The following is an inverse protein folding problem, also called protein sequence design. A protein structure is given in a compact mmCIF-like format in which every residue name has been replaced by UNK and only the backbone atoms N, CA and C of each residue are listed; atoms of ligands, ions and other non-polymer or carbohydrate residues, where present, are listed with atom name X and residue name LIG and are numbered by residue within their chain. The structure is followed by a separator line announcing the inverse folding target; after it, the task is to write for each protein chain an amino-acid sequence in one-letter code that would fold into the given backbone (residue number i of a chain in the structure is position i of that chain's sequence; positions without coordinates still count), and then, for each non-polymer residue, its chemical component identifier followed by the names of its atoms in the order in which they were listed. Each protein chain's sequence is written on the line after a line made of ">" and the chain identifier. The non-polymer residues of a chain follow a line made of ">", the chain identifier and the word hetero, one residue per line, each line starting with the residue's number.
data_IF_786628507431
#
_entry.id   IF_786628507431
#
_cell.length_a   1.000
_cell.length_b   1.000
_cell.length_c   1.000
_cell.angle_alpha   90.00
_cell.angle_beta   90.00
_cell.angle_gamma   90.00
#
_symmetry.space_group_name_H-M   'P 1'
#
loop_
_entity.id
_entity.type
_entity.pdbx_description
1 polymer ?
#
# COMPACT_ATOMS: atom_id res chain seq x y z
N UNK A 1 -10.72 3.73 3.26
CA UNK A 1 -11.35 4.33 3.16
C UNK A 1 -12.49 4.20 4.43
N UNK A 2 -13.08 5.46 4.68
CA UNK A 2 -13.93 5.79 6.12
C UNK A 2 -14.74 5.04 6.52
N UNK A 3 -15.12 3.70 5.45
CA UNK A 3 -16.51 2.68 6.25
C UNK A 3 -16.08 1.45 5.42
N UNK A 4 -14.46 1.23 4.71
CA UNK A 4 -14.33 -0.39 5.67
C UNK A 4 -13.08 -0.55 6.00
N UNK A 5 -12.13 0.14 5.88
CA UNK A 5 -10.80 -0.13 6.64
C UNK A 5 -10.24 0.47 7.39
N UNK A 6 -11.46 1.25 8.28
CA UNK A 6 -10.57 1.66 9.93
C UNK A 6 -9.07 1.41 10.25
N UNK A 7 -8.51 1.80 10.73
CA UNK A 7 -7.14 1.12 11.09
C UNK A 7 -6.76 0.01 10.46
N UNK A 8 -6.82 -0.58 9.56
CA UNK A 8 -6.13 -1.45 8.59
C UNK A 8 -4.82 -1.52 7.97
N UNK A 9 -3.53 -1.87 8.49
CA UNK A 9 -2.42 -1.74 8.13
C UNK A 9 -2.39 -2.64 6.41
N UNK A 10 -1.33 -2.30 6.02
CA UNK A 10 -1.32 -3.11 4.44
C UNK A 10 -1.58 -5.00 4.77
N UNK A 11 -1.20 -5.17 5.61
CA UNK A 11 -1.32 -6.94 6.18
C UNK A 11 -3.20 -7.34 6.43
N UNK A 12 -3.72 -6.40 7.32
CA UNK A 12 -5.17 -7.04 7.60
C UNK A 12 -5.36 -6.54 5.96
N UNK A 13 -5.43 -5.88 4.91
CA UNK A 13 -6.21 -5.88 3.72
C UNK A 13 -5.51 -7.10 3.23
N UNK A 14 -4.44 -7.31 2.78
CA UNK A 14 -4.30 -8.93 2.63
C UNK A 14 -4.88 -9.65 2.95
N UNK A 15 -4.66 -10.05 4.36
CA UNK A 15 -5.58 -11.27 5.11
C UNK A 15 -7.05 -11.13 5.08
N UNK A 16 -7.89 -10.11 4.45
CA UNK A 16 -8.91 -10.10 4.38
C UNK A 16 -9.20 -10.78 2.97
N UNK A 17 -7.99 -9.95 1.96
CA UNK A 17 -8.40 -10.61 0.85
C UNK A 17 -8.03 -12.25 1.04
N UNK A 18 -7.26 -12.85 1.12
CA UNK A 18 -6.79 -14.28 1.73
C UNK A 18 -8.39 -14.75 2.15
N UNK A 19 -8.71 -14.20 3.19
CA UNK A 19 -9.76 -14.97 3.68
C UNK A 19 -11.44 -15.04 2.87
N UNK A 20 -11.38 -14.59 1.95
CA UNK A 20 -12.23 -14.39 0.85
C UNK A 20 -12.22 -15.36 -0.38
N UNK A 21 -10.51 -15.55 -0.64
CA UNK A 21 -10.22 -16.09 -2.05
C UNK A 21 -9.46 -17.01 -1.74
N UNK A 22 -9.38 -17.25 -0.41
CA UNK A 22 -7.91 -18.43 -0.27
C UNK A 22 -6.66 -17.76 -0.39
N UNK A 23 -5.83 -18.31 0.61
CA UNK A 23 -3.80 -18.06 1.10
C UNK A 23 -2.86 -18.24 -0.43
N UNK A 24 -2.16 -17.56 0.27
CA UNK A 24 -1.21 -17.41 -1.22
C UNK A 24 -1.27 -17.28 -2.79
N UNK A 25 -2.54 -16.50 -3.11
CA UNK A 25 -2.90 -15.43 -4.42
C UNK A 25 -1.83 -14.53 -4.50
N UNK A 26 -1.53 -14.18 -3.99
CA UNK A 26 -0.69 -12.83 -4.20
C UNK A 26 1.26 -13.22 -3.76
N UNK A 27 1.73 -13.02 -4.96
CA UNK A 27 3.57 -12.78 -4.83
C UNK A 27 3.87 -11.29 -4.08
N UNK A 28 2.93 -10.44 -4.21
CA UNK A 28 3.93 -8.94 -4.11
C UNK A 28 2.38 -8.31 -3.56
N UNK A 29 3.23 -7.33 -2.76
CA UNK A 29 2.05 -6.29 -2.47
C UNK A 29 2.90 -4.91 -2.77
N UNK A 30 2.38 -3.59 -3.21
CA UNK A 30 2.96 -2.64 -3.52
C UNK A 30 2.51 -1.70 -2.35
N UNK A 31 3.37 -0.67 -1.58
CA UNK A 31 3.04 -0.08 -0.39
C UNK A 31 3.57 1.27 -0.67
N UNK A 32 3.03 2.55 -0.32
CA UNK A 32 3.12 3.93 -0.50
C UNK A 32 4.16 3.73 0.37
N UNK A 33 5.64 4.55 0.45
CA UNK A 33 6.46 4.72 1.95
C UNK A 33 7.05 6.34 2.04
N UNK A 34 6.37 6.53 0.54
CA UNK A 34 6.51 8.31 1.27
C UNK A 34 5.76 9.01 2.38
N UNK A 35 6.14 9.73 3.50
CA UNK A 35 5.82 10.66 4.21
C UNK A 35 4.57 11.26 3.45
N UNK A 36 3.38 11.02 4.14
CA UNK A 36 2.88 12.38 3.95
C UNK A 36 3.08 13.40 4.76
N UNK A 37 2.55 14.91 4.12
CA UNK A 37 3.01 16.02 4.88
C UNK A 37 1.91 16.40 6.16
N UNK A 38 1.80 17.05 7.58
CA UNK A 38 1.41 17.18 8.68
C UNK A 38 -0.01 17.83 7.83
N UNK A 39 -0.27 18.36 6.87
CA UNK A 39 -1.65 19.24 6.74
C UNK A 39 -2.35 18.30 5.77
N UNK A 40 -2.03 17.87 5.55
CA UNK A 40 -3.03 16.68 4.62
C UNK A 40 -3.19 15.52 5.33
N UNK A 41 -2.47 14.99 6.72
CA UNK A 41 -2.60 13.89 7.46
C UNK A 41 -4.53 14.81 8.33
N UNK A 42 -3.86 16.06 8.79
CA UNK A 42 -4.74 16.33 9.58
C UNK A 42 -6.26 16.64 8.67
N UNK A 43 -6.30 16.57 7.61
CA UNK A 43 -7.46 17.12 6.61
C UNK A 43 -7.74 15.56 6.44
N UNK A 44 -7.32 14.62 6.53
CA UNK A 44 -7.69 12.96 6.51
C UNK A 44 -8.17 13.07 7.71
N UNK A 45 -7.43 12.86 8.94
CA UNK A 45 -8.20 12.93 10.40
C UNK A 45 -9.29 13.27 10.68
N UNK A 46 -9.92 15.01 9.73
CA UNK A 46 -10.67 15.26 10.21
C UNK A 46 -11.91 14.77 9.05
N UNK A 47 -11.28 14.14 8.08
CA UNK A 47 -12.00 13.17 7.68
C UNK A 47 -12.63 11.63 7.83
N UNK A 48 -11.76 11.87 9.16
CA UNK A 48 -12.33 10.23 9.65
C UNK A 48 -11.21 9.03 9.14
N UNK A 49 -10.68 9.66 8.18
CA UNK A 49 -9.25 8.90 7.25
C UNK A 49 -8.19 8.99 8.22
N UNK A 50 -7.66 7.70 7.78
CA UNK A 50 -6.11 7.81 8.03
C UNK A 50 -5.18 6.87 6.94
N UNK A 51 -4.31 7.14 7.01
CA UNK A 51 -2.82 6.20 6.06
C UNK A 51 -3.12 4.98 6.61
N UNK A 52 -3.19 4.12 5.25
CA UNK A 52 -2.95 2.77 5.58
C UNK A 52 -1.32 2.18 6.33
N UNK A 53 -1.13 1.85 7.81
CA UNK A 53 0.17 1.50 8.52
C UNK A 53 0.71 0.20 7.31
N UNK A 54 2.16 0.65 7.30
CA UNK A 54 2.56 -0.58 6.88
C UNK A 54 3.40 -1.13 8.39
N UNK A 55 2.72 -2.63 8.52
CA UNK A 55 3.03 -3.51 9.66
C UNK A 55 4.12 -4.55 8.80
N UNK A 56 5.56 -4.37 8.45
CA UNK A 56 6.46 -4.96 8.01
C UNK A 56 6.66 -6.21 8.85
N UNK A 57 6.34 -6.51 9.84
CA UNK A 57 6.56 -7.70 10.62
C UNK A 57 5.33 -9.00 10.39
N UNK A 58 4.01 -8.52 9.79
CA UNK A 58 3.01 -8.65 9.54
C UNK A 58 3.59 -9.34 8.28
N UNK A 59 3.69 -8.20 7.40
CA UNK A 59 3.46 -8.52 5.67
C UNK A 59 4.86 -9.79 5.57
N UNK A 60 6.01 -10.08 6.29
CA UNK A 60 6.78 -11.03 6.30
C UNK A 60 6.29 -12.39 6.39
N UNK A 61 5.22 -12.21 7.70
CA UNK A 61 4.63 -13.53 8.28
C UNK A 61 3.46 -14.38 7.09
N UNK A 62 3.57 -13.01 6.11
CA UNK A 62 2.46 -13.55 5.13
C UNK A 62 3.08 -14.00 4.17
N UNK A 63 4.48 -14.14 3.79
CA UNK A 63 5.13 -14.17 3.17
C UNK A 63 5.15 -13.60 1.17
N UNK A 64 4.64 -12.56 1.32
CA UNK A 64 4.28 -11.69 0.39
C UNK A 64 5.81 -11.16 0.30
N UNK A 65 6.19 -10.87 -0.97
CA UNK A 65 7.37 -10.00 -1.17
C UNK A 65 6.67 -8.45 -1.47
N UNK A 66 6.93 -7.73 -0.35
CA UNK A 66 6.57 -6.38 -0.23
C UNK A 66 7.49 -5.15 -1.07
N UNK A 67 6.74 -4.39 -2.37
CA UNK A 67 7.66 -3.60 -2.66
C UNK A 67 6.88 -2.23 -2.95
N UNK A 68 8.40 -1.39 -2.03
CA UNK A 68 7.78 -0.25 -1.39
C UNK A 68 8.71 0.91 -2.18
N UNK A 69 7.77 2.30 -2.27
CA UNK A 69 8.06 3.18 -3.14
C UNK A 69 7.56 4.51 -2.56
N UNK A 70 8.08 5.54 -3.50
CA UNK A 70 7.54 7.33 -3.33
C UNK A 70 6.32 6.64 -4.17
N UNK A 71 4.88 6.89 -3.76
CA UNK A 71 3.80 6.70 -4.93
C UNK A 71 2.84 7.66 -5.14
N UNK A 72 3.34 8.97 -4.02
CA UNK A 72 2.69 9.94 -3.83
C UNK A 72 2.38 11.08 -5.10
N UNK A 73 1.17 11.55 -5.93
CA UNK A 73 1.54 12.34 -6.88
C UNK A 73 1.40 13.55 -5.80
N UNK A 74 2.37 15.10 -6.18
CA UNK A 74 2.57 16.00 -6.23
C UNK A 74 1.07 16.74 -6.14
N UNK A 75 0.86 17.26 -4.85
CA UNK A 75 -0.56 18.42 -4.48
C UNK A 75 -0.61 18.16 -3.15
N UNK A 76 -2.25 18.42 -3.69
CA UNK A 76 -2.89 18.01 -1.94
C UNK A 76 -3.98 16.86 -1.59
N UNK A 77 -3.37 16.09 -2.49
CA UNK A 77 -4.69 14.73 -2.15
C UNK A 77 -3.35 13.83 -2.84
N UNK A 78 -3.46 12.94 -1.90
CA UNK A 78 -2.49 11.39 -1.56
C UNK A 78 -3.65 10.27 -2.21
N UNK A 79 -3.34 10.40 -4.29
CA UNK A 79 -3.27 10.00 -4.67
C UNK A 79 -1.83 9.16 -5.41
N UNK A 80 -2.28 8.00 -5.66
CA UNK A 80 -0.80 7.39 -6.56
C UNK A 80 -0.14 8.04 -7.52
N UNK A 81 1.01 8.06 -8.03
CA UNK A 81 1.58 8.56 -9.03
C UNK A 81 1.47 7.27 -9.97
N UNK A 82 0.82 7.67 -10.98
CA UNK A 82 0.93 6.74 -11.93
C UNK A 82 1.85 5.93 -12.72
N UNK A 83 2.58 7.36 -12.91
CA UNK A 83 4.44 6.50 -13.66
C UNK A 83 5.11 5.94 -12.28
N UNK A 84 4.95 6.54 -11.42
CA UNK A 84 5.73 5.61 -10.30
C UNK A 84 5.43 4.51 -10.02
N UNK A 85 3.94 4.18 -10.22
CA UNK A 85 3.62 3.31 -9.72
C UNK A 85 3.98 2.12 -11.21
N UNK A 86 3.69 2.61 -12.27
CA UNK A 86 3.90 1.82 -13.35
C UNK A 86 5.59 1.36 -13.82
N UNK A 87 6.54 2.31 -13.30
CA UNK A 87 7.91 2.19 -13.14
C UNK A 87 8.37 1.05 -12.28
N UNK A 88 7.30 0.71 -11.15
CA UNK A 88 7.54 -0.47 -10.56
C UNK A 88 7.50 -1.55 -10.95
N UNK A 89 6.46 -1.92 -11.84
CA UNK A 89 5.58 -2.81 -11.93
C UNK A 89 6.44 -3.19 -13.42
N UNK A 90 6.73 -2.33 -14.38
CA UNK A 90 7.23 -2.34 -15.31
C UNK A 90 8.83 -3.00 -14.73
N UNK A 91 9.55 -2.38 -13.78
CA UNK A 91 11.05 -2.89 -13.56
C UNK A 91 10.95 -3.97 -12.54
N UNK A 92 10.13 -4.66 -12.09
CA UNK A 92 9.86 -5.63 -11.46
C UNK A 92 9.73 -7.03 -12.50
N UNK A 93 8.91 -6.27 -13.77
CA UNK A 93 8.87 -7.78 -14.54
C UNK A 93 9.71 -7.80 -15.21
N UNK A 94 10.60 -6.86 -15.79
CA UNK A 94 12.05 -7.01 -16.62
C UNK A 94 12.85 -7.57 -15.60
N UNK A 95 13.07 -7.58 -14.17
CA UNK A 95 13.93 -8.01 -13.54
C UNK A 95 13.68 -9.34 -12.91
N UNK A 96 12.76 -10.08 -13.97
CA UNK A 96 12.43 -11.82 -13.47
C UNK A 96 12.71 -12.42 -14.58
N UNK A 97 13.21 -11.69 -15.87
CA UNK A 97 13.21 -12.34 -17.32
C UNK A 97 14.64 -12.74 -17.48
N UNK A 98 15.06 -12.76 -16.46
CA UNK A 98 16.58 -13.79 -16.34
C UNK A 98 16.70 -14.76 -15.48
#
# INVERSE_FOLDING_TARGET
>A
QIQETRSFSAADHLKVIDEHVGPNLFDYIIVNNQPIGAELLQRYAEEGAEPVKIDWDQLRRLQVRVLAADLLQPGQVAWHNPRALAKIVLTKIASQSH
#
